data_IF_058167128911
#
_entry.id   IF_058167128911
#
_cell.length_a   1.000
_cell.length_b   1.000
_cell.length_c   1.000
_cell.angle_alpha   90.00
_cell.angle_beta   90.00
_cell.angle_gamma   90.00
#
_symmetry.space_group_name_H-M   'P 1'
#
loop_
_entity.id
_entity.type
_entity.pdbx_description
1 polymer ?
#
# COMPACT_ATOMS: atom_id res chain seq x y z
N UNK A 1 12.60 47.83 38.21
CA UNK A 1 11.88 46.76 36.90
C UNK A 1 12.22 46.04 35.99
N UNK A 2 12.64 45.48 36.18
CA UNK A 2 13.29 44.45 34.80
C UNK A 2 12.24 42.76 34.60
N UNK A 3 12.13 42.46 33.54
CA UNK A 3 11.21 41.50 33.03
C UNK A 3 12.08 40.47 32.91
N UNK A 4 11.89 39.29 33.25
CA UNK A 4 12.91 38.51 32.80
C UNK A 4 12.31 37.05 32.06
N UNK A 5 12.62 36.97 30.77
CA UNK A 5 12.68 35.57 30.65
C UNK A 5 13.61 34.77 29.40
N UNK A 6 14.06 34.16 29.70
CA UNK A 6 15.12 33.28 28.95
C UNK A 6 14.47 32.41 28.68
N UNK A 7 14.22 31.72 27.22
CA UNK A 7 13.73 30.38 26.61
C UNK A 7 15.38 29.70 26.33
N UNK A 8 16.35 29.25 26.74
CA UNK A 8 17.82 28.97 26.03
C UNK A 8 17.78 28.12 26.83
N UNK A 9 18.02 27.58 28.30
CA UNK A 9 18.43 26.23 29.12
C UNK A 9 17.63 25.43 29.68
N UNK A 10 18.01 24.30 29.22
CA UNK A 10 17.33 23.29 30.08
C UNK A 10 16.49 22.31 29.83
N UNK A 11 17.19 21.06 29.38
CA UNK A 11 16.46 19.91 28.27
C UNK A 11 15.88 18.66 29.36
N UNK A 12 14.69 18.49 28.99
CA UNK A 12 14.21 17.01 29.02
C UNK A 12 13.27 17.00 28.45
N UNK A 13 12.14 16.14 27.39
CA UNK A 13 11.15 15.58 27.37
C UNK A 13 9.54 16.21 27.09
N UNK A 14 9.62 17.63 27.34
CA UNK A 14 8.20 18.40 27.01
C UNK A 14 8.13 18.33 25.13
N UNK A 15 8.93 18.98 24.57
CA UNK A 15 8.97 19.43 23.29
C UNK A 15 8.52 18.23 22.37
N UNK A 16 9.41 16.97 22.26
CA UNK A 16 8.52 15.85 21.54
C UNK A 16 6.97 15.25 21.91
N UNK A 17 6.65 15.57 22.77
CA UNK A 17 5.05 14.95 23.39
C UNK A 17 4.64 16.44 22.76
N UNK A 18 4.60 17.57 22.68
CA UNK A 18 3.84 18.96 21.68
C UNK A 18 3.97 18.70 20.18
N UNK A 19 5.47 18.16 19.89
CA UNK A 19 5.40 18.20 18.60
C UNK A 19 4.66 16.75 17.98
N UNK A 20 4.17 15.84 18.67
CA UNK A 20 3.46 14.93 18.37
C UNK A 20 1.94 14.89 18.93
N UNK A 21 1.71 15.53 19.39
CA UNK A 21 0.13 16.26 19.67
C UNK A 21 -0.40 16.89 18.76
N UNK A 22 0.76 17.49 18.02
CA UNK A 22 0.56 18.41 16.65
C UNK A 22 0.40 17.50 15.35
N UNK A 23 1.23 16.54 15.31
CA UNK A 23 1.52 15.22 14.58
C UNK A 23 0.29 14.64 13.52
N UNK A 24 -0.70 14.67 14.69
CA UNK A 24 -1.89 14.01 14.15
C UNK A 24 -3.65 14.40 14.01
N UNK A 25 -3.30 15.61 14.69
CA UNK A 25 -4.88 16.00 14.06
C UNK A 25 -4.59 17.50 13.35
N UNK A 26 -3.40 17.63 12.83
CA UNK A 26 -2.52 18.83 12.05
C UNK A 26 -2.40 18.63 10.88
N UNK A 27 -2.96 17.32 10.48
CA UNK A 27 -2.55 16.92 8.56
C UNK A 27 -3.81 18.07 7.87
N UNK A 28 -3.19 19.37 7.18
CA UNK A 28 -3.59 20.48 6.22
C UNK A 28 -3.70 19.60 5.09
N UNK A 29 -3.66 19.03 4.75
CA UNK A 29 -3.96 18.22 3.38
C UNK A 29 -4.19 16.51 3.92
N UNK A 30 -5.47 16.09 3.02
CA UNK A 30 -5.42 14.88 2.72
C UNK A 30 -5.09 14.45 1.06
N UNK A 31 -4.69 13.21 1.45
CA UNK A 31 -4.53 12.18 -0.40
C UNK A 31 -5.96 12.16 -0.67
N UNK A 32 -6.64 12.56 -2.22
CA UNK A 32 -8.00 12.52 -2.37
C UNK A 32 -7.78 12.35 -3.54
N UNK A 33 -8.43 10.77 -4.52
CA UNK A 33 -8.86 10.63 -6.10
C UNK A 33 -8.99 11.79 -6.61
N UNK A 34 -8.78 11.46 -7.97
CA UNK A 34 -9.31 12.32 -9.40
C UNK A 34 -9.72 11.14 -10.58
N UNK A 35 -10.48 11.76 -10.79
CA UNK A 35 -11.35 11.02 -11.74
C UNK A 35 -11.26 12.37 -13.13
N UNK A 36 -11.03 11.56 -14.23
CA UNK A 36 -11.36 13.01 -15.18
C UNK A 36 -11.29 12.05 -16.17
N UNK A 37 -12.39 12.38 -17.29
CA UNK A 37 -13.14 12.17 -18.20
C UNK A 37 -12.42 12.27 -19.37
N UNK A 38 -11.65 14.07 -19.35
CA UNK A 38 -11.58 14.57 -20.51
C UNK A 38 -10.18 14.00 -21.34
N UNK A 39 -10.45 13.48 -22.37
CA UNK A 39 -9.45 13.54 -23.60
C UNK A 39 -8.36 14.55 -23.45
N UNK A 40 -8.34 15.46 -23.58
CA UNK A 40 -7.59 16.66 -24.02
C UNK A 40 -6.35 16.47 -22.76
N UNK A 41 -6.64 16.08 -21.70
CA UNK A 41 -5.87 15.82 -20.58
C UNK A 41 -4.85 14.57 -20.42
N UNK A 42 -4.88 13.84 -21.22
CA UNK A 42 -4.07 12.84 -21.73
C UNK A 42 -2.94 13.06 -22.70
N UNK A 43 -2.90 14.09 -23.49
CA UNK A 43 -2.04 14.83 -24.39
C UNK A 43 -1.21 15.42 -23.19
N UNK A 44 -2.12 16.05 -22.39
CA UNK A 44 -1.34 17.66 -21.42
C UNK A 44 -0.19 16.01 -20.70
N UNK A 45 -0.29 15.21 -20.61
CA UNK A 45 0.11 14.48 -19.45
C UNK A 45 1.88 13.88 -20.31
N UNK A 46 1.34 13.98 -21.58
CA UNK A 46 2.61 13.67 -22.10
C UNK A 46 3.82 14.77 -22.40
N UNK A 47 3.45 16.00 -22.34
CA UNK A 47 4.23 17.01 -22.63
C UNK A 47 4.19 18.11 -21.23
N UNK A 48 3.59 17.69 -20.02
CA UNK A 48 3.39 18.66 -19.32
C UNK A 48 3.79 17.78 -17.64
N UNK A 49 4.79 17.88 -17.30
CA UNK A 49 5.16 17.50 -15.85
C UNK A 49 4.29 17.18 -15.01
N UNK A 50 3.72 15.89 -14.68
CA UNK A 50 2.45 16.40 -13.23
C UNK A 50 2.93 16.96 -12.36
N UNK A 51 4.35 17.61 -11.35
CA UNK A 51 4.57 18.15 -10.68
C UNK A 51 4.16 19.85 -10.65
N UNK A 52 3.64 19.74 -11.77
CA UNK A 52 3.04 21.20 -12.25
C UNK A 52 1.73 21.62 -12.24
N UNK A 53 1.15 20.47 -11.87
CA UNK A 53 -0.65 20.33 -12.13
C UNK A 53 -0.86 21.15 -10.70
N UNK A 54 -2.44 21.51 -10.69
CA UNK A 54 -2.94 22.34 -9.99
C UNK A 54 -4.83 22.04 -9.70
N UNK A 55 -4.81 21.64 -8.51
CA UNK A 55 -6.55 21.51 -8.11
C UNK A 55 -6.72 22.86 -7.89
N UNK A 56 -8.12 22.99 -8.87
CA UNK A 56 -8.75 23.94 -8.28
C UNK A 56 -10.04 23.63 -7.83
N UNK A 57 -10.71 24.45 -7.49
CA UNK A 57 -12.29 24.75 -7.27
C UNK A 57 -12.45 26.13 -6.89
N UNK A 58 -14.21 26.47 -7.82
CA UNK A 58 -13.56 28.33 -8.35
C UNK A 58 -13.20 28.35 -8.87
N UNK A 59 -12.20 29.49 -7.99
CA UNK A 59 -11.27 30.48 -8.39
C UNK A 59 -9.95 29.82 -7.42
N UNK A 60 -10.21 29.10 -6.34
CA UNK A 60 -9.34 28.77 -5.41
C UNK A 60 -8.32 27.41 -5.26
N UNK A 61 -7.27 27.57 -5.83
CA UNK A 61 -5.91 26.33 -5.52
C UNK A 61 -6.40 25.68 -4.21
N UNK A 62 -6.87 24.45 -4.24
CA UNK A 62 -7.11 23.69 -3.22
C UNK A 62 -6.05 22.67 -3.07
N UNK A 63 -5.44 22.39 -3.74
CA UNK A 63 -4.34 21.03 -3.74
C UNK A 63 -3.40 21.19 -4.96
N UNK A 64 -2.92 19.70 -5.06
CA UNK A 64 -1.51 19.79 -5.97
C UNK A 64 -1.72 18.28 -6.00
N UNK A 65 -1.66 17.62 -7.46
CA UNK A 65 -1.50 16.46 -8.03
C UNK A 65 -0.17 15.97 -7.57
N UNK A 66 -0.81 14.55 -6.74
CA UNK A 66 0.72 13.66 -6.89
C UNK A 66 1.36 12.79 -7.70
N UNK A 67 0.14 12.00 -8.40
CA UNK A 67 0.03 11.11 -9.66
C UNK A 67 -1.00 11.59 -10.55
N UNK A 68 -0.98 10.92 -11.56
CA UNK A 68 -1.94 10.35 -12.80
C UNK A 68 -1.60 9.61 -13.87
N UNK A 69 -2.68 8.86 -14.00
CA UNK A 69 -2.40 8.04 -15.24
C UNK A 69 -3.53 8.39 -16.35
N UNK A 70 -3.01 8.11 -17.31
CA UNK A 70 -4.02 8.26 -18.54
C UNK A 70 -4.71 6.57 -19.06
N UNK A 71 -5.91 6.45 -18.85
CA UNK A 71 -6.69 5.60 -19.44
C UNK A 71 -7.23 5.66 -20.69
N UNK A 72 -7.60 4.31 -21.36
CA UNK A 72 -8.28 3.96 -22.76
C UNK A 72 -9.39 5.60 -22.29
N UNK A 73 -10.45 5.94 -21.72
CA UNK A 73 -11.59 6.75 -21.58
C UNK A 73 -11.32 8.07 -20.35
N UNK A 74 -10.05 8.45 -20.40
CA UNK A 74 -9.93 9.78 -19.57
C UNK A 74 -8.25 9.51 -18.23
N UNK A 75 -8.49 9.76 -17.79
CA UNK A 75 -7.47 9.99 -16.51
C UNK A 75 -7.65 10.01 -14.86
N UNK A 76 -6.76 8.92 -14.45
CA UNK A 76 -7.11 8.83 -12.91
C UNK A 76 -5.65 9.32 -11.93
N UNK A 77 -6.20 9.36 -10.76
CA UNK A 77 -5.15 9.93 -9.89
C UNK A 77 -4.86 10.09 -8.78
N UNK A 78 -3.88 10.60 -8.05
CA UNK A 78 -4.37 11.48 -6.88
C UNK A 78 -3.56 13.12 -6.82
N UNK A 79 -3.94 13.43 -5.70
CA UNK A 79 -4.34 14.67 -5.26
C UNK A 79 -4.14 15.17 -3.76
N UNK A 80 -2.87 15.63 -3.36
CA UNK A 80 -2.97 16.44 -2.01
C UNK A 80 -3.78 17.75 -1.55
N UNK A 81 -5.23 17.07 -1.16
CA UNK A 81 -5.94 18.75 -1.15
C UNK A 81 -6.24 19.11 0.45
N UNK A 82 -6.23 20.49 0.66
CA UNK A 82 -6.21 21.36 1.90
C UNK A 82 -7.19 20.23 2.55
N UNK A 83 -6.98 20.20 4.27
CA UNK A 83 -7.87 19.40 4.71
C UNK A 83 -9.42 19.66 4.70
N UNK A 84 -9.73 20.81 4.88
CA UNK A 84 -11.26 21.70 4.46
C UNK A 84 -11.76 22.02 3.19
N UNK A 85 -11.25 21.30 2.39
CA UNK A 85 -11.49 21.61 0.74
C UNK A 85 -11.84 19.92 0.44
N UNK A 86 -11.33 19.27 1.05
CA UNK A 86 -11.23 17.53 0.79
C UNK A 86 -12.48 16.61 1.04
N UNK A 87 -13.59 17.65 0.04
CA UNK A 87 -15.08 16.68 -0.14
C UNK A 87 -14.73 16.35 -1.72
N UNK A 88 -15.73 15.07 -2.04
CA UNK A 88 -15.80 14.74 -2.66
C UNK A 88 -16.39 15.43 -3.96
N UNK A 89 -16.41 15.59 -5.54
CA UNK A 89 -17.17 16.48 -6.04
C UNK A 89 -15.98 17.08 -7.04
N UNK A 90 -16.69 18.12 -8.02
CA UNK A 90 -16.03 18.64 -8.99
C UNK A 90 -15.07 19.73 -8.67
N UNK A 91 -14.15 19.42 -9.73
CA UNK A 91 -12.42 20.16 -9.45
C UNK A 91 -12.16 20.75 -11.03
N UNK A 92 -11.14 21.57 -10.88
CA UNK A 92 -10.43 21.58 -12.23
C UNK A 92 -9.26 21.33 -11.98
N UNK A 93 -8.38 20.97 -12.94
CA UNK A 93 -7.16 20.50 -13.36
C UNK A 93 -6.41 21.99 -14.02
N UNK A 94 -5.33 22.53 -13.40
CA UNK A 94 -5.13 23.22 -14.01
C UNK A 94 -3.43 23.32 -14.60
N UNK A 95 -2.97 23.47 -15.39
CA UNK A 95 -2.08 23.25 -15.36
C UNK A 95 -1.19 25.00 -16.76
N UNK A 96 0.30 24.76 -16.89
CA UNK A 96 0.39 25.84 -18.37
C UNK A 96 -0.02 26.00 -19.27
N UNK A 97 -0.84 24.18 -20.08
CA UNK A 97 -1.48 24.05 -21.39
C UNK A 97 -2.97 24.12 -21.14
N UNK A 98 -3.41 23.99 -19.60
CA UNK A 98 -4.96 24.49 -19.56
C UNK A 98 -5.81 24.18 -18.83
N UNK A 99 -6.99 24.27 -18.99
CA UNK A 99 -7.99 24.03 -17.37
C UNK A 99 -8.65 22.85 -17.66
N UNK A 100 -9.14 21.57 -16.94
CA UNK A 100 -9.65 20.49 -17.73
C UNK A 100 -10.72 19.71 -16.42
N UNK A 101 -11.86 19.64 -17.01
CA UNK A 101 -12.70 19.38 -15.80
C UNK A 101 -12.14 17.66 -15.34
N UNK A 102 -12.50 17.77 -14.46
CA UNK A 102 -12.07 16.52 -13.19
C UNK A 102 -13.24 16.59 -11.97
N UNK A 103 -13.04 15.37 -11.41
CA UNK A 103 -14.16 14.79 -10.00
C UNK A 103 -12.92 14.46 -9.11
N UNK A 104 -12.94 15.28 -7.68
CA UNK A 104 -12.02 14.82 -6.65
C UNK A 104 -12.92 13.83 -6.03
N UNK A 105 -12.51 12.70 -6.10
CA UNK A 105 -12.86 11.11 -5.70
C UNK A 105 -12.59 10.93 -4.15
N UNK A 106 -13.64 10.05 -3.25
CA UNK A 106 -12.13 9.47 -1.98
C UNK A 106 -11.47 9.08 -2.44
N UNK A 107 -11.03 8.32 -1.35
CA UNK A 107 -8.95 8.33 -1.48
C UNK A 107 -8.72 7.39 -2.16
N UNK A 108 -9.39 6.76 -3.00
CA UNK A 108 -8.96 5.62 -3.92
C UNK A 108 -10.45 5.12 -4.41
N UNK A 109 -10.02 4.06 -5.67
CA UNK A 109 -11.62 3.61 -6.07
C UNK A 109 -12.02 2.46 -5.23
N UNK A 110 -13.28 2.01 -5.12
CA UNK A 110 -13.74 1.05 -5.05
C UNK A 110 -13.55 -0.06 -6.03
N UNK A 111 -13.88 -1.68 -5.14
CA UNK A 111 -13.41 -1.81 -4.15
C UNK A 111 -11.95 -1.97 -3.97
N UNK A 112 -11.63 -1.58 -2.99
CA UNK A 112 -10.28 -1.80 -1.90
C UNK A 112 -9.97 -2.23 -0.88
N UNK A 113 -8.99 -3.14 -0.58
CA UNK A 113 -8.00 -3.91 0.45
C UNK A 113 -7.40 -2.77 0.96
N UNK A 114 -7.19 -2.49 2.22
CA UNK A 114 -6.39 -1.66 3.07
C UNK A 114 -5.96 -2.22 4.19
N UNK A 115 -4.27 -2.68 4.54
CA UNK A 115 -3.99 -3.27 5.43
C UNK A 115 -2.70 -2.38 6.06
N UNK A 116 -2.49 -2.37 7.76
CA UNK A 116 -1.95 -1.66 8.53
C UNK A 116 -0.73 -2.69 8.55
N UNK A 117 0.49 -1.30 7.86
CA UNK A 117 2.45 -1.90 8.21
C UNK A 117 2.70 -1.49 9.22
N UNK A 118 3.80 -1.40 9.62
CA UNK A 118 4.73 -1.19 10.84
C UNK A 118 4.73 0.08 10.98
N UNK A 119 4.82 1.13 9.79
CA UNK A 119 4.60 1.94 9.88
C UNK A 119 3.70 3.13 10.36
N UNK A 120 2.59 2.26 10.29
CA UNK A 120 0.58 2.29 10.98
C UNK A 120 0.77 2.97 12.18
N UNK A 121 1.86 2.22 12.67
CA UNK A 121 1.97 1.93 14.17
C UNK A 121 3.02 3.33 14.98
N UNK A 122 2.07 4.37 15.68
CA UNK A 122 3.12 5.54 16.64
C UNK A 122 4.67 4.99 16.59
N UNK A 123 5.40 5.91 16.14
CA UNK A 123 6.77 5.45 16.47
C UNK A 123 6.75 5.82 18.30
N UNK A 124 8.22 5.19 18.91
CA UNK A 124 8.69 4.99 20.16
C UNK A 124 8.55 6.93 20.82
N UNK A 125 8.92 7.47 20.28
CA UNK A 125 8.33 8.85 21.01
C UNK A 125 6.75 8.85 20.91
N UNK A 126 6.03 8.61 21.12
CA UNK A 126 4.02 8.27 20.88
C UNK A 126 4.26 7.28 21.70
N UNK A 127 4.88 6.64 23.37
CA UNK A 127 5.04 5.90 23.92
C UNK A 127 3.46 5.47 23.96
N UNK A 128 2.37 6.41 24.91
CA UNK A 128 0.92 5.97 24.98
C UNK A 128 0.07 5.68 23.95
N UNK A 129 0.52 6.79 22.98
CA UNK A 129 -0.09 6.03 21.79
C UNK A 129 -0.16 4.53 20.89
N UNK A 130 1.28 4.42 20.70
CA UNK A 130 1.76 3.18 20.87
C UNK A 130 1.63 2.29 21.47
N UNK A 131 1.11 2.26 22.69
CA UNK A 131 0.70 1.17 23.74
C UNK A 131 -0.85 1.16 23.66
N UNK A 132 -1.46 2.13 23.80
CA UNK A 132 -2.95 2.00 24.06
C UNK A 132 -3.94 2.45 22.87
N UNK A 133 -3.08 2.62 21.82
CA UNK A 133 -4.05 3.08 20.44
C UNK A 133 -3.25 2.53 19.13
N UNK A 134 -2.29 1.54 19.10
CA UNK A 134 -1.56 1.29 18.15
C UNK A 134 -1.78 1.63 16.56
N UNK A 135 -3.29 1.24 16.40
CA UNK A 135 -4.05 1.18 15.51
C UNK A 135 -4.65 2.50 14.68
N UNK A 136 -4.94 3.27 15.91
CA UNK A 136 -5.88 4.11 15.84
C UNK A 136 -6.04 4.69 14.88
N UNK A 137 -4.72 5.63 13.95
CA UNK A 137 -4.43 6.14 12.71
C UNK A 137 -5.14 5.89 11.61
N UNK A 138 -4.58 4.48 11.75
CA UNK A 138 -5.59 3.36 10.43
C UNK A 138 -6.77 3.47 10.91
N UNK A 139 -7.58 2.80 12.05
CA UNK A 139 -8.87 3.06 12.21
C UNK A 139 -9.44 4.31 12.35
N UNK A 140 -9.15 5.08 12.63
CA UNK A 140 -9.83 6.94 12.02
C UNK A 140 -9.90 6.46 10.53
N UNK A 141 -8.92 6.09 9.78
CA UNK A 141 -9.11 6.66 8.66
C UNK A 141 -9.59 5.17 7.18
N UNK A 142 -9.48 4.24 7.98
CA UNK A 142 -9.84 2.71 7.01
C UNK A 142 -10.94 1.63 7.53
N UNK A 143 -11.43 1.77 8.70
CA UNK A 143 -12.03 1.51 9.54
C UNK A 143 -11.53 0.19 10.75
N UNK A 144 -12.38 -0.28 11.47
CA UNK A 144 -12.21 -0.94 13.04
C UNK A 144 -10.93 -2.27 12.41
N UNK A 145 -11.40 -2.58 11.02
CA UNK A 145 -11.09 -4.22 10.75
C UNK A 145 -9.42 -4.24 10.16
N UNK A 146 -8.65 -4.86 11.01
CA UNK A 146 -7.06 -4.64 10.49
C UNK A 146 -6.80 -5.69 9.58
N UNK A 147 -7.58 -6.68 9.36
CA UNK A 147 -7.72 -7.88 8.74
C UNK A 147 -9.34 -8.01 7.82
N UNK A 148 -9.11 -6.97 7.25
CA UNK A 148 -9.90 -6.89 5.96
C UNK A 148 -10.06 -8.44 4.93
N UNK A 149 -11.34 -8.75 4.65
CA UNK A 149 -11.58 -9.45 3.40
C UNK A 149 -12.50 -9.01 2.12
N UNK A 150 -11.93 -9.15 1.18
CA UNK A 150 -12.61 -8.35 -0.02
C UNK A 150 -13.07 -9.72 -1.20
N UNK A 151 -14.45 -10.04 -1.48
CA UNK A 151 -14.69 -11.01 -2.27
C UNK A 151 -15.27 -10.21 -3.61
N UNK A 152 -14.90 -10.92 -4.63
CA UNK A 152 -15.20 -9.95 -6.39
C UNK A 152 -15.33 -11.15 -6.56
N UNK A 153 -16.44 -11.47 -8.41
CA UNK A 153 -16.50 -12.83 -8.61
C UNK A 153 -15.00 -13.00 -9.03
N UNK A 154 -14.63 -14.74 -8.98
CA UNK A 154 -13.87 -15.24 -9.30
C UNK A 154 -12.57 -14.86 -8.55
N UNK A 155 -12.28 -13.82 -7.32
CA UNK A 155 -11.47 -14.14 -6.58
C UNK A 155 -11.99 -13.50 -5.31
N UNK A 156 -11.15 -14.34 -4.08
CA UNK A 156 -11.07 -14.42 -2.55
C UNK A 156 -10.01 -13.70 -2.08
N UNK A 157 -9.88 -12.73 -1.72
CA UNK A 157 -8.50 -12.11 -0.98
C UNK A 157 -9.14 -12.22 0.53
N UNK A 158 -7.81 -12.70 1.93
CA UNK A 158 -7.63 -12.76 3.02
C UNK A 158 -6.59 -11.94 3.54
N UNK A 159 -6.22 -10.92 3.69
CA UNK A 159 -5.28 -10.20 4.56
C UNK A 159 -4.95 -10.67 6.12
N UNK A 160 -3.90 -10.56 6.46
CA UNK A 160 -3.37 -10.67 7.68
C UNK A 160 -2.59 -9.58 8.32
N UNK A 161 -3.06 -8.85 9.44
CA UNK A 161 -2.09 -8.12 9.96
C UNK A 161 -0.63 -8.25 10.69
N UNK A 162 0.57 -8.75 10.12
CA UNK A 162 1.68 -8.83 10.59
C UNK A 162 2.21 -7.54 11.26
N UNK A 163 2.00 -6.33 11.30
CA UNK A 163 2.15 -5.32 12.38
C UNK A 163 2.22 -5.71 14.00
N UNK A 164 2.97 -5.38 14.86
CA UNK A 164 2.77 -5.55 16.23
C UNK A 164 3.15 -4.52 17.12
N UNK A 165 2.45 -3.85 17.89
CA UNK A 165 2.75 -2.84 18.45
C UNK A 165 3.86 -3.10 19.55
N UNK A 166 3.38 -4.23 20.43
CA UNK A 166 4.06 -4.65 21.61
C UNK A 166 4.63 -6.07 20.50
N UNK A 167 5.34 -6.57 21.58
CA UNK A 167 6.24 -7.99 21.62
C UNK A 167 7.68 -8.55 22.59
N UNK A 168 8.02 -9.52 23.12
CA UNK A 168 9.13 -9.77 23.75
C UNK A 168 9.99 -9.74 22.69
N UNK A 169 10.68 -9.07 21.79
CA UNK A 169 11.70 -8.96 20.61
C UNK A 169 12.16 -7.07 20.43
N UNK A 170 13.13 -6.97 20.49
CA UNK A 170 14.22 -5.77 20.12
C UNK A 170 13.82 -4.95 19.20
N UNK A 171 13.47 -5.67 17.52
CA UNK A 171 13.23 -4.95 16.28
C UNK A 171 11.81 -4.97 16.09
N UNK A 172 11.29 -4.28 16.21
CA UNK A 172 10.08 -3.80 16.06
C UNK A 172 9.04 -3.53 14.54
N UNK A 173 10.38 -4.01 14.08
CA UNK A 173 10.11 -4.04 12.35
C UNK A 173 10.09 -5.36 11.59
N UNK A 174 10.02 -6.20 12.57
CA UNK A 174 9.71 -7.24 12.62
C UNK A 174 8.33 -7.81 12.35
N UNK A 175 7.69 -8.56 11.17
CA UNK A 175 6.52 -8.87 11.05
C UNK A 175 5.93 -9.80 12.01
N UNK A 176 5.40 -10.25 12.56
CA UNK A 176 4.98 -11.65 13.29
C UNK A 176 3.04 -11.71 13.24
N UNK A 177 3.05 -13.15 13.34
CA UNK A 177 2.28 -13.82 12.94
C UNK A 177 1.54 -14.79 13.91
N UNK A 178 0.21 -14.98 14.53
CA UNK A 178 -0.32 -16.27 15.56
C UNK A 178 -0.41 -17.03 15.32
N UNK A 179 -0.18 -18.18 15.54
CA UNK A 179 -1.00 -19.63 15.61
C UNK A 179 -2.57 -18.86 14.98
N UNK A 180 -3.35 -18.64 15.85
CA UNK A 180 -4.66 -18.38 15.87
C UNK A 180 -5.15 -17.32 14.09
N UNK A 181 -4.12 -16.45 13.91
CA UNK A 181 -4.50 -16.06 12.43
C UNK A 181 -4.38 -17.23 11.58
N UNK A 182 -3.15 -17.67 11.57
CA UNK A 182 -2.65 -19.32 10.53
C UNK A 182 -3.68 -19.85 10.85
N UNK A 183 -4.79 -20.41 11.50
CA UNK A 183 -5.78 -21.40 11.57
C UNK A 183 -6.98 -20.59 10.72
N UNK A 184 -7.28 -19.25 11.35
CA UNK A 184 -8.49 -18.32 10.71
C UNK A 184 -8.29 -18.15 9.25
N UNK A 185 -7.07 -17.80 8.66
CA UNK A 185 -6.69 -17.84 7.42
C UNK A 185 -7.15 -19.15 6.74
N UNK A 186 -6.78 -20.02 7.05
CA UNK A 186 -6.82 -21.52 6.51
C UNK A 186 -8.77 -21.47 5.99
N UNK A 187 -8.78 -21.48 7.57
CA UNK A 187 -10.86 -21.32 7.76
C UNK A 187 -11.30 -20.45 6.73
N UNK A 188 -11.16 -19.02 6.21
CA UNK A 188 -11.83 -18.56 5.27
C UNK A 188 -11.47 -18.82 3.81
N UNK A 189 -10.29 -19.23 3.67
CA UNK A 189 -9.74 -19.93 2.32
C UNK A 189 -10.76 -21.60 1.92
N UNK A 190 -11.09 -21.70 3.04
CA UNK A 190 -11.70 -23.10 2.81
C UNK A 190 -12.95 -23.24 2.81
N UNK A 191 -13.70 -22.06 3.71
CA UNK A 191 -15.05 -21.68 3.38
C UNK A 191 -15.37 -21.39 2.27
N UNK A 192 -14.38 -21.13 1.24
CA UNK A 192 -15.15 -20.49 -0.31
C UNK A 192 -14.95 -22.11 -1.60
N UNK A 193 -15.65 -21.98 -1.90
CA UNK A 193 -15.92 -22.74 -3.54
C UNK A 193 -14.46 -23.01 -4.05
N UNK A 194 -14.13 -24.04 -4.64
CA UNK A 194 -13.09 -24.69 -5.24
C UNK A 194 -12.78 -23.80 -6.57
N UNK A 195 -11.57 -22.83 -7.03
CA UNK A 195 -12.13 -22.30 -8.24
C UNK A 195 -11.42 -20.65 -8.14
N UNK A 196 -12.00 -20.34 -7.10
CA UNK A 196 -11.57 -18.65 -6.98
C UNK A 196 -10.21 -18.76 -7.09
N UNK A 197 -9.98 -17.50 -7.13
CA UNK A 197 -8.06 -17.16 -7.33
C UNK A 197 -8.00 -16.77 -5.75
N UNK A 198 -7.52 -17.17 -5.07
CA UNK A 198 -6.84 -17.48 -3.14
C UNK A 198 -5.84 -16.51 -3.34
N UNK A 199 -6.49 -15.18 -2.83
CA UNK A 199 -5.01 -13.66 -2.73
C UNK A 199 -4.80 -14.26 -0.94
N UNK A 200 -3.67 -13.77 -0.54
CA UNK A 200 -3.37 -13.61 0.73
C UNK A 200 -2.50 -12.45 0.61
N UNK A 201 -2.72 -11.56 1.65
CA UNK A 201 -2.07 -10.05 1.55
C UNK A 201 -1.48 -9.84 3.03
N UNK A 202 -0.11 -9.54 3.03
CA UNK A 202 0.08 -9.01 4.54
C UNK A 202 1.60 -8.41 4.10
N UNK A 203 1.63 -7.34 5.25
CA UNK A 203 2.50 -6.00 5.07
C UNK A 203 4.31 -7.15 4.81
N UNK A 204 4.33 -7.51 6.21
CA UNK A 204 5.87 -7.98 5.63
C UNK A 204 5.93 -9.31 4.85
N UNK A 205 7.25 -9.43 4.67
CA UNK A 205 7.28 -10.28 3.05
C UNK A 205 8.30 -11.44 3.77
N UNK A 206 7.89 -12.55 2.94
CA UNK A 206 8.14 -13.76 3.31
C UNK A 206 9.68 -14.38 2.14
N UNK A 207 9.99 -13.73 1.28
CA UNK A 207 11.08 -13.44 0.72
C UNK A 207 12.25 -13.26 1.48
N UNK A 208 13.35 -14.08 1.51
CA UNK A 208 14.73 -13.75 2.60
C UNK A 208 15.53 -13.07 1.52
N UNK A 209 15.96 -11.77 1.62
CA UNK A 209 16.50 -10.84 1.49
C UNK A 209 18.39 -10.92 2.13
N UNK A 210 19.21 -11.25 1.02
CA UNK A 210 20.75 -10.83 2.09
C UNK A 210 21.02 -9.75 2.19
N UNK A 211 20.30 -8.82 2.76
CA UNK A 211 20.63 -7.86 3.28
C UNK A 211 20.45 -7.31 4.80
N UNK A 212 21.14 -6.74 5.29
CA UNK A 212 21.56 -6.51 6.83
C UNK A 212 19.73 -5.67 7.43
N UNK A 213 19.44 -6.43 8.69
CA UNK A 213 18.54 -6.12 8.93
C UNK A 213 17.11 -6.35 8.42
N UNK A 214 17.12 -7.37 7.35
CA UNK A 214 15.71 -7.33 6.20
C UNK A 214 15.19 -8.50 6.67
N UNK A 215 14.53 -8.92 7.90
CA UNK A 215 13.88 -10.03 8.32
C UNK A 215 12.27 -10.46 7.61
N UNK A 216 12.16 -11.74 7.46
CA UNK A 216 10.66 -11.79 6.58
C UNK A 216 10.15 -12.12 8.16
N UNK A 217 8.58 -11.91 7.60
CA UNK A 217 7.64 -12.54 8.54
C UNK A 217 7.60 -13.81 9.34
N UNK A 218 7.27 -13.54 11.05
CA UNK A 218 7.57 -14.73 11.06
C UNK A 218 6.51 -15.82 12.55
N UNK A 219 6.17 -16.70 12.48
CA UNK A 219 6.83 -17.59 11.91
C UNK A 219 6.75 -18.27 10.03
N UNK A 220 8.33 -18.05 9.19
CA UNK A 220 7.62 -18.45 8.17
C UNK A 220 7.68 -19.40 7.51
N UNK A 221 7.92 -20.64 8.49
CA UNK A 221 8.00 -21.99 8.04
C UNK A 221 6.40 -22.34 8.41
N UNK A 222 5.59 -22.23 9.12
CA UNK A 222 4.70 -22.43 9.37
C UNK A 222 3.09 -21.55 8.70
N UNK A 223 3.84 -20.18 8.17
CA UNK A 223 2.67 -19.48 7.61
C UNK A 223 2.56 -19.87 5.72
N UNK A 224 4.39 -20.43 5.52
CA UNK A 224 4.05 -20.89 4.44
C UNK A 224 3.55 -22.44 4.36
N UNK A 225 3.31 -23.10 5.50
CA UNK A 225 2.77 -24.27 5.43
C UNK A 225 0.97 -24.86 5.23
N UNK A 226 0.29 -23.13 6.28
CA UNK A 226 -0.87 -23.06 6.11
C UNK A 226 -0.98 -21.98 4.57
N UNK A 227 -0.32 -21.78 4.02
CA UNK A 227 -0.27 -21.08 2.44
C UNK A 227 -0.38 -22.50 1.73
N UNK A 228 0.09 -23.58 1.95
CA UNK A 228 0.04 -24.63 1.14
C UNK A 228 -1.33 -25.24 1.16
N UNK A 229 -1.45 -25.26 2.72
CA UNK A 229 -2.73 -26.29 2.83
C UNK A 229 -3.88 -25.59 2.61
N UNK A 230 -4.28 -24.29 2.35
CA UNK A 230 -5.28 -23.57 1.83
C UNK A 230 -5.55 -23.33 0.42
N UNK A 231 -3.94 -24.40 -0.44
CA UNK A 231 -3.62 -24.00 -1.91
C UNK A 231 -4.01 -22.17 -2.14
N UNK A 232 -3.29 -21.61 -1.23
CA UNK A 232 -3.16 -19.92 -1.66
C UNK A 232 -2.58 -19.83 -3.38
N UNK A 233 -3.14 -19.20 -3.87
CA UNK A 233 -1.95 -19.09 -5.62
C UNK A 233 -1.05 -17.81 -5.21
N UNK A 234 -1.92 -16.55 -4.99
CA UNK A 234 -1.09 -15.66 -4.65
C UNK A 234 -0.50 -14.88 -3.22
N UNK A 235 0.35 -14.63 -2.72
CA UNK A 235 0.55 -13.90 -1.90
C UNK A 235 1.07 -12.49 -1.99
N UNK A 236 0.64 -11.60 -1.82
CA UNK A 236 0.95 -10.09 -1.90
C UNK A 236 1.38 -9.30 -0.35
N UNK A 237 2.72 -8.88 -0.52
CA UNK A 237 3.39 -8.14 0.78
C UNK A 237 4.42 -7.10 0.11
N UNK A 238 4.82 -6.62 0.84
CA UNK A 238 6.14 -4.88 0.83
C UNK A 238 6.70 -4.84 2.03
N UNK A 239 6.88 -3.74 2.24
CA UNK A 239 8.26 -3.27 3.10
C UNK A 239 9.39 -3.35 2.83
N UNK A 240 10.50 -3.89 2.18
CA UNK A 240 11.44 -4.19 1.65
C UNK A 240 11.63 -3.03 0.66
N UNK A 241 10.49 -2.70 0.13
CA UNK A 241 10.76 -1.89 -1.11
C UNK A 241 11.53 -1.97 -2.16
N UNK A 242 11.36 -2.74 -2.33
CA UNK A 242 12.15 -3.70 -3.75
C UNK A 242 10.85 -5.24 -4.49
N UNK A 243 11.08 -4.56 -5.53
CA UNK A 243 10.25 -6.02 -6.49
C UNK A 243 10.94 -7.19 -6.35
N UNK A 244 9.89 -7.93 -6.10
CA UNK A 244 10.43 -9.72 -6.21
C UNK A 244 9.27 -10.54 -6.40
N UNK A 245 9.18 -11.30 -8.20
CA UNK A 245 8.34 -12.20 -7.76
C UNK A 245 8.78 -13.52 -7.75
N UNK A 246 8.25 -14.79 -7.29
CA UNK A 246 8.95 -15.66 -7.04
C UNK A 246 7.35 -17.07 -7.11
N UNK A 247 7.54 -17.92 -7.72
CA UNK A 247 6.74 -19.05 -7.22
C UNK A 247 7.24 -20.09 -6.26
N UNK A 248 6.59 -20.28 -5.12
CA UNK A 248 7.73 -21.24 -3.94
C UNK A 248 6.60 -21.86 -3.15
N UNK A 249 7.12 -22.61 -2.79
CA UNK A 249 6.31 -23.56 -1.68
C UNK A 249 7.83 -24.28 -0.80
N UNK A 250 7.38 -24.92 0.62
CA UNK A 250 7.93 -25.86 1.19
C UNK A 250 8.30 -26.99 0.93
N UNK A 251 7.61 -27.61 -0.26
CA UNK A 251 7.21 -28.83 -0.45
C UNK A 251 6.63 -29.18 -2.14
N UNK A 252 6.11 -30.20 -2.27
CA UNK A 252 5.57 -30.42 -3.74
C UNK A 252 4.42 -30.25 -3.53
N UNK A 253 3.43 -29.97 -2.36
CA UNK A 253 2.03 -30.21 -2.70
C UNK A 253 1.05 -28.99 -3.25
N UNK A 254 1.84 -27.38 -2.91
CA UNK A 254 1.63 -26.78 -3.73
C UNK A 254 2.27 -25.23 -3.34
N UNK A 255 2.42 -24.37 -4.74
CA UNK A 255 3.42 -23.65 -4.72
C UNK A 255 2.69 -22.51 -5.29
N UNK A 256 2.97 -21.35 -4.36
CA UNK A 256 1.77 -19.77 -4.80
C UNK A 256 2.94 -18.86 -5.25
N UNK A 257 2.49 -17.67 -6.18
CA UNK A 257 2.92 -16.72 -6.36
C UNK A 257 3.09 -15.58 -5.30
N UNK A 258 4.57 -15.69 -4.82
CA UNK A 258 4.97 -14.76 -4.03
C UNK A 258 5.03 -13.03 -4.65
N UNK A 259 4.60 -12.38 -4.28
CA UNK A 259 4.59 -10.81 -5.39
C UNK A 259 4.72 -9.71 -4.00
N UNK A 260 5.83 -9.52 -3.79
CA UNK A 260 6.85 -8.33 -2.90
C UNK A 260 6.54 -7.21 -3.99
N UNK A 261 5.73 -6.38 -3.44
CA UNK A 261 6.10 -5.28 -4.29
C UNK A 261 6.86 -4.24 -4.07
N UNK A 262 7.45 -3.45 -4.58
CA UNK A 262 7.76 -1.85 -4.54
C UNK A 262 7.41 -1.14 -3.71
N UNK A 263 7.46 0.24 -3.56
CA UNK A 263 7.66 1.36 -3.03
C UNK A 263 6.18 2.17 -3.93
N UNK A 264 5.32 2.32 -4.05
CA UNK A 264 4.81 3.42 -5.05
C UNK A 264 4.85 5.00 -4.44
N UNK A 265 4.92 5.27 -3.28
CA UNK A 265 5.54 6.62 -2.68
C UNK A 265 6.74 7.50 -1.97
N UNK A 266 7.22 6.02 -1.84
CA UNK A 266 8.81 6.25 -0.94
C UNK A 266 9.73 7.03 -2.00
N UNK A 267 10.61 7.91 -1.45
CA UNK A 267 11.44 8.57 -2.16
C UNK A 267 13.01 7.95 -1.37
N UNK A 268 12.86 7.04 -0.43
CA UNK A 268 14.12 6.25 0.17
C UNK A 268 13.98 4.92 -0.58
N UNK A 269 14.65 5.38 -2.05
CA UNK A 269 14.71 3.86 -2.79
C UNK A 269 15.82 3.54 -2.09
N UNK A 270 16.08 2.05 -2.84
CA UNK A 270 16.96 1.10 -2.56
C UNK A 270 17.85 0.38 -3.21
N UNK A 271 17.96 1.46 -4.77
CA UNK A 271 18.05 1.01 -6.06
C UNK A 271 17.28 0.63 -7.05
N UNK A 272 16.03 0.52 -6.72
CA UNK A 272 15.02 0.34 -7.60
C UNK A 272 14.31 1.63 -7.49
N UNK A 273 13.46 2.10 -9.19
CA UNK A 273 12.77 3.14 -9.13
C UNK A 273 11.03 2.82 -8.35
N UNK A 274 10.11 4.02 -7.87
CA UNK A 274 8.82 3.97 -7.18
C UNK A 274 8.36 2.59 -8.04
N UNK A 275 7.19 2.08 -7.67
CA UNK A 275 6.43 1.11 -8.63
C UNK A 275 5.26 0.29 -7.83
N UNK A 276 4.80 -0.52 -8.82
CA UNK A 276 3.62 -1.40 -8.01
C UNK A 276 3.62 -2.74 -8.99
N UNK A 277 3.33 -4.39 -8.58
CA UNK A 277 2.91 -4.63 -9.15
C UNK A 277 1.09 -4.33 -9.66
N UNK A 278 1.08 -4.78 -10.74
CA UNK A 278 -0.69 -5.50 -11.62
C UNK A 278 0.07 -7.04 -11.74
N UNK A 279 -1.26 -7.87 -11.47
CA UNK A 279 -1.77 -9.19 -11.44
C UNK A 279 -2.96 -9.34 -12.40
N UNK A 280 -2.68 -10.02 -13.38
CA UNK A 280 -3.63 -10.86 -13.91
C UNK A 280 -3.90 -12.17 -14.31
N UNK A 281 -5.17 -12.25 -14.25
CA UNK A 281 -5.14 -14.19 -14.39
C UNK A 281 -6.73 -14.17 -14.90
N UNK A 282 -6.75 -15.74 -15.64
CA UNK A 282 -8.05 -15.67 -16.58
C UNK A 282 -8.27 -17.49 -15.68
N UNK A 283 -7.64 -18.27 -14.54
CA UNK A 283 -7.92 -19.38 -14.27
C UNK A 283 -6.48 -20.19 -13.99
N UNK A 284 -6.34 -20.11 -15.44
CA UNK A 284 -4.73 -21.21 -15.89
C UNK A 284 -3.53 -20.57 -16.06
N UNK A 285 -3.81 -19.29 -16.30
CA UNK A 285 -2.78 -18.56 -16.60
C UNK A 285 -2.35 -17.54 -15.53
N UNK A 286 -1.32 -16.59 -14.89
CA UNK A 286 -1.22 -15.75 -13.98
C UNK A 286 -0.41 -14.53 -15.03
N UNK A 287 -0.46 -13.93 -15.19
CA UNK A 287 0.82 -12.74 -15.61
C UNK A 287 0.41 -11.41 -14.28
N UNK A 288 2.39 -11.48 -13.70
CA UNK A 288 2.37 -10.30 -13.00
C UNK A 288 3.61 -8.78 -13.85
N UNK A 289 2.60 -8.03 -13.82
CA UNK A 289 3.33 -6.57 -14.32
C UNK A 289 3.91 -5.94 -13.58
N UNK A 290 5.55 -5.91 -13.64
CA UNK A 290 5.82 -4.44 -12.80
C UNK A 290 6.19 -3.48 -13.59
N UNK A 291 5.05 -2.27 -12.69
CA UNK A 291 5.36 -0.90 -12.94
C UNK A 291 5.94 -0.34 -12.33
N UNK A 292 6.56 0.52 -13.38
CA UNK A 292 8.06 1.68 -12.24
C UNK A 292 7.61 3.13 -12.98
N UNK A 293 7.85 3.63 -12.09
CA UNK A 293 8.12 5.15 -12.20
C UNK A 293 8.95 5.84 -12.92
N UNK A 294 8.77 6.66 -14.06
CA UNK A 294 9.99 7.40 -14.90
C UNK A 294 9.12 8.46 -15.86
N UNK A 295 10.20 9.53 -15.81
CA UNK A 295 9.74 10.81 -16.62
C UNK A 295 7.79 10.96 -16.31
N UNK A 296 7.82 10.95 -14.81
CA UNK A 296 6.69 11.74 -14.53
C UNK A 296 5.29 10.50 -14.75
N UNK A 297 5.65 9.42 -15.06
CA UNK A 297 4.58 8.02 -14.99
C UNK A 297 4.98 6.87 -15.00
N UNK A 298 3.73 6.11 -14.56
CA UNK A 298 4.34 4.16 -14.63
C UNK A 298 3.96 3.91 -15.38
N UNK A 299 4.92 3.06 -15.84
CA UNK A 299 5.07 2.23 -17.05
C UNK A 299 5.78 0.84 -16.77
N UNK A 300 4.84 -0.11 -17.58
CA UNK A 300 5.24 -1.31 -17.89
C UNK A 300 6.96 -1.44 -17.49
N UNK A 301 7.72 -2.51 -16.79
CA UNK A 301 8.98 -2.78 -17.34
C UNK A 301 9.68 -3.96 -17.07
N UNK A 302 8.36 -5.05 -15.94
CA UNK A 302 8.64 -5.80 -16.56
C UNK A 302 7.40 -7.34 -16.40
N UNK A 303 8.05 -8.26 -16.86
CA UNK A 303 6.32 -9.26 -16.88
C UNK A 303 6.73 -10.95 -16.69
N UNK A 304 6.39 -10.95 -15.48
CA UNK A 304 6.34 -12.56 -15.40
C UNK A 304 4.85 -13.30 -15.73
N UNK A 305 5.35 -14.59 -16.20
CA UNK A 305 4.22 -15.70 -16.92
C UNK A 305 4.07 -16.94 -15.78
N UNK A 306 3.08 -17.10 -15.15
CA UNK A 306 2.66 -18.65 -14.61
C UNK A 306 1.62 -19.13 -14.95
N UNK A 307 2.10 -20.63 -15.31
CA UNK A 307 1.09 -21.18 -15.48
C UNK A 307 0.68 -22.31 -14.08
N UNK A 308 -0.78 -23.00 -13.96
CA UNK A 308 -1.27 -22.98 -12.82
C UNK A 308 -1.04 -24.93 -13.38
N UNK A 309 -0.47 -26.25 -11.86
CA UNK A 309 -0.07 -27.51 -12.36
C UNK A 309 -1.22 -27.78 -11.15
N UNK A 310 -0.81 -29.07 -11.23
CA UNK A 310 -1.20 -30.02 -9.99
C UNK A 310 -1.03 -29.68 -8.93
N UNK A 311 0.54 -28.55 -8.27
CA UNK A 311 0.75 -28.95 -7.39
C UNK A 311 1.26 -27.30 -7.14
N UNK A 312 -0.13 -26.04 -7.80
CA UNK A 312 -0.16 -24.63 -7.38
C UNK A 312 1.15 -24.44 -8.74
N UNK A 313 1.57 -22.94 -9.03
CA UNK A 313 1.91 -22.33 -9.95
C UNK A 313 3.21 -22.24 -10.20
N UNK A 314 4.08 -22.37 -11.35
CA UNK A 314 4.65 -22.64 -11.84
C UNK A 314 5.14 -21.73 -13.16
N UNK A 315 6.45 -21.26 -13.17
CA UNK A 315 7.31 -19.94 -14.08
C UNK A 315 7.00 -21.06 -15.41
N UNK A 316 6.22 -20.02 -16.21
CA UNK A 316 6.05 -20.67 -17.89
C UNK A 316 7.39 -20.32 -18.36
N UNK A 317 7.64 -20.99 -19.56
CA UNK A 317 8.59 -21.02 -20.19
C UNK A 317 8.75 -19.90 -20.81
N UNK A 318 10.00 -18.87 -21.51
CA UNK A 318 9.59 -17.86 -22.16
C UNK A 318 9.29 -18.55 -23.75
#
# INVERSE_FOLDING_TARGET
AASAISWNKGCYIGQEVLSRLDSYDKVARLLMGIDATDEALRDALRTTPIASFRLRRGDQIIGRVSSLMALESGCQGLATVKKKDATPGPVTLVTADGAFAATLVDRLPQPRLVIPGNHDIPSFNQPLDRFFNPFGRYRGTFGENLEPELTLKGVHVVSMNSSRAFGFHADWSEGRLSRKQLTKMREKFLARPVGELRILVLHHPLLQLNLPGREVVKPLQALMQAIEDARVDVVMCGHFHLSQIHATGLGSTWRAVISQAPTVCSTRLQGEPQGFHEIIHDGEHLETVLHVFRDGVFRAADRCHFIRGVSGWNHAAQ
#
